data_IF_197886273285
#
_entry.id   IF_197886273285
#
_cell.length_a   1.000
_cell.length_b   1.000
_cell.length_c   1.000
_cell.angle_alpha   90.00
_cell.angle_beta   90.00
_cell.angle_gamma   90.00
#
_symmetry.space_group_name_H-M   'P 1'
#
loop_
_entity.id
_entity.type
_entity.pdbx_description
1 polymer ?
#
# COMPACT_ATOMS: atom_id res chain seq x y z
N UNK A 1 -20.00 15.04 -25.14
CA UNK A 1 -20.51 15.34 -24.06
C UNK A 1 -18.34 15.49 -23.51
N UNK A 2 -18.41 16.35 -22.67
CA UNK A 2 -16.71 16.07 -22.33
C UNK A 2 -17.10 15.71 -20.93
N UNK A 3 -16.23 14.42 -20.61
CA UNK A 3 -16.63 13.64 -19.07
C UNK A 3 -16.22 15.02 -18.21
N UNK A 4 -16.44 14.27 -16.97
CA UNK A 4 -15.29 15.26 -15.75
C UNK A 4 -14.71 13.93 -14.36
N UNK A 5 -14.12 14.65 -14.17
CA UNK A 5 -13.63 13.91 -13.20
C UNK A 5 -14.34 12.96 -11.82
N UNK A 6 -15.45 13.81 -11.78
CA UNK A 6 -16.39 13.38 -10.62
C UNK A 6 -17.28 12.08 -11.64
N UNK A 7 -17.45 12.38 -12.74
CA UNK A 7 -18.37 11.60 -13.73
C UNK A 7 -17.36 9.81 -13.82
N UNK A 8 -16.19 10.28 -14.19
CA UNK A 8 -14.99 9.30 -14.56
C UNK A 8 -15.13 8.31 -13.11
N UNK A 9 -14.89 8.67 -11.77
CA UNK A 9 -14.38 8.24 -10.90
C UNK A 9 -15.66 7.24 -10.66
N UNK A 10 -17.09 7.89 -10.75
CA UNK A 10 -18.48 6.47 -10.70
C UNK A 10 -17.88 5.67 -11.63
N UNK A 11 -17.72 5.28 -12.76
CA UNK A 11 -17.31 4.26 -13.55
C UNK A 11 -15.93 3.69 -13.31
N UNK A 12 -15.08 4.47 -12.66
CA UNK A 12 -14.30 3.68 -12.13
C UNK A 12 -14.05 3.21 -10.52
N UNK A 13 -14.98 3.32 -9.93
CA UNK A 13 -15.39 2.88 -9.06
C UNK A 13 -16.26 1.51 -8.95
N UNK A 14 -16.98 1.27 -10.36
CA UNK A 14 -17.93 0.20 -10.56
C UNK A 14 -16.82 -0.83 -11.21
N UNK A 15 -16.07 0.11 -12.48
CA UNK A 15 -15.07 -1.35 -13.03
C UNK A 15 -14.27 -1.92 -11.38
N UNK A 16 -13.97 -0.92 -10.38
CA UNK A 16 -13.05 -1.18 -9.21
C UNK A 16 -13.88 -2.95 -8.62
N UNK A 17 -15.08 -2.68 -8.88
CA UNK A 17 -15.55 -4.03 -8.30
C UNK A 17 -15.83 -4.99 -8.83
N UNK A 18 -16.04 -4.61 -10.55
CA UNK A 18 -16.52 -5.72 -11.56
C UNK A 18 -15.52 -5.31 -12.89
N UNK A 19 -14.37 -5.86 -13.15
CA UNK A 19 -13.56 -5.74 -13.82
C UNK A 19 -13.45 -6.41 -15.22
N UNK A 20 -13.57 -5.84 -16.01
CA UNK A 20 -13.96 -6.33 -17.86
C UNK A 20 -12.52 -6.02 -18.56
N UNK A 21 -12.20 -6.41 -19.27
CA UNK A 21 -10.88 -6.34 -20.47
C UNK A 21 -11.47 -4.98 -21.30
N UNK A 22 -12.82 -5.10 -21.88
CA UNK A 22 -12.99 -4.22 -23.01
C UNK A 22 -13.69 -3.01 -22.05
N UNK A 23 -13.65 -2.61 -20.76
CA UNK A 23 -13.88 -1.82 -19.85
C UNK A 23 -12.76 -0.86 -19.75
N UNK A 24 -11.35 -2.07 -19.01
CA UNK A 24 -10.48 -1.41 -19.33
C UNK A 24 -9.74 -0.14 -20.24
N UNK A 25 -9.50 -0.74 -21.05
CA UNK A 25 -9.01 -0.02 -22.43
C UNK A 25 -10.03 1.46 -22.32
N UNK A 26 -11.42 1.10 -22.44
CA UNK A 26 -11.79 2.46 -22.73
C UNK A 26 -11.65 3.33 -21.44
N UNK A 27 -11.66 3.29 -20.40
CA UNK A 27 -11.28 4.02 -19.12
C UNK A 27 -10.29 4.49 -19.13
N UNK A 28 -9.00 3.84 -19.34
CA UNK A 28 -7.43 4.23 -19.99
C UNK A 28 -7.43 5.09 -20.36
N UNK A 29 -8.28 5.31 -21.66
CA UNK A 29 -8.15 6.13 -23.09
C UNK A 29 -8.89 7.43 -22.70
N UNK A 30 -10.37 7.63 -21.81
CA UNK A 30 -10.87 8.51 -21.16
C UNK A 30 -9.71 9.51 -20.44
N UNK A 31 -9.53 8.40 -18.87
CA UNK A 31 -8.80 8.57 -18.42
C UNK A 31 -7.29 9.65 -18.51
N UNK A 32 -6.77 9.22 -19.99
CA UNK A 32 -5.59 9.98 -20.46
C UNK A 32 -5.95 11.45 -20.70
N UNK A 33 -7.32 11.12 -21.91
CA UNK A 33 -7.78 13.00 -22.30
C UNK A 33 -8.39 13.36 -21.01
N UNK A 34 -9.00 12.96 -20.21
CA UNK A 34 -9.10 14.05 -19.08
C UNK A 34 -7.63 14.65 -18.44
N UNK A 35 -6.93 13.88 -17.93
CA UNK A 35 -5.72 14.22 -17.33
C UNK A 35 -5.11 15.27 -18.15
N UNK A 36 -4.71 14.85 -19.53
CA UNK A 36 -4.18 15.56 -20.64
C UNK A 36 -5.25 17.05 -20.64
N UNK A 37 -6.15 17.06 -20.62
CA UNK A 37 -7.66 18.24 -20.55
C UNK A 37 -7.21 19.06 -19.14
N UNK A 38 -6.86 18.74 -18.56
CA UNK A 38 -6.90 19.50 -16.96
C UNK A 38 -5.95 19.21 -15.79
N UNK A 39 -4.75 18.36 -15.92
CA UNK A 39 -3.56 18.20 -15.47
C UNK A 39 -2.16 19.16 -16.15
N UNK A 40 -2.06 20.38 -15.95
CA UNK A 40 -1.43 21.22 -16.98
C UNK A 40 0.43 20.52 -16.59
N UNK A 41 0.80 19.94 -15.76
CA UNK A 41 1.97 19.79 -15.77
C UNK A 41 1.77 18.39 -16.58
N UNK A 42 0.87 17.48 -16.48
CA UNK A 42 1.27 16.05 -17.58
C UNK A 42 0.81 16.56 -18.98
N UNK A 43 0.07 17.70 -19.07
CA UNK A 43 -0.57 18.15 -20.48
C UNK A 43 0.87 18.42 -21.62
N UNK A 44 1.82 19.33 -20.25
CA UNK A 44 3.37 19.71 -21.12
C UNK A 44 4.26 18.38 -21.15
N UNK A 45 3.86 17.23 -20.62
CA UNK A 45 4.79 16.60 -20.56
C UNK A 45 4.40 15.36 -21.76
N UNK A 46 3.15 15.78 -22.15
CA UNK A 46 2.59 14.96 -23.18
C UNK A 46 2.77 15.10 -24.65
N UNK A 47 2.78 16.70 -24.65
CA UNK A 47 3.02 17.62 -25.83
C UNK A 47 4.66 17.66 -26.12
N UNK A 48 5.40 17.62 -25.30
CA UNK A 48 6.85 17.12 -25.65
C UNK A 48 7.55 15.87 -26.17
N UNK A 49 6.87 15.11 -25.37
CA UNK A 49 6.83 13.68 -25.96
C UNK A 49 5.87 13.32 -26.88
N UNK A 50 5.08 14.38 -27.66
CA UNK A 50 5.01 14.09 -29.26
C UNK A 50 3.41 13.16 -28.75
N UNK A 51 2.75 13.25 -27.64
CA UNK A 51 1.64 12.33 -26.91
C UNK A 51 0.20 13.31 -27.38
N UNK A 52 -0.75 13.14 -27.76
CA UNK A 52 -2.40 13.93 -27.39
C UNK A 52 -3.15 13.16 -27.95
N UNK A 53 -4.06 13.73 -27.70
CA UNK A 53 -5.37 12.80 -27.45
C UNK A 53 -5.94 12.44 -28.82
N UNK A 54 -5.66 12.84 -29.79
CA UNK A 54 -5.98 11.85 -31.56
C UNK A 54 -4.79 11.15 -32.18
N UNK A 55 -3.32 11.04 -31.03
CA UNK A 55 -2.40 9.91 -31.73
C UNK A 55 -2.14 8.94 -30.89
N UNK A 56 -2.74 8.84 -29.49
CA UNK A 56 -2.65 7.84 -28.33
C UNK A 56 -4.43 7.00 -28.90
N UNK A 57 -4.19 5.64 -29.25
CA UNK A 57 -5.37 5.19 -29.65
C UNK A 57 -5.71 3.78 -28.60
N UNK A 58 -4.74 3.14 -28.34
CA UNK A 58 -4.78 2.21 -27.13
C UNK A 58 -3.83 2.92 -25.96
N UNK A 59 -4.65 1.98 -25.07
CA UNK A 59 -3.81 2.25 -23.46
C UNK A 59 -2.51 2.49 -23.40
N UNK A 60 -1.64 1.43 -23.94
CA UNK A 60 0.01 0.96 -24.13
C UNK A 60 0.79 1.85 -24.68
N UNK A 61 -0.06 3.26 -25.22
CA UNK A 61 0.83 4.15 -26.15
C UNK A 61 0.65 5.08 -25.13
N UNK A 62 0.24 5.43 -24.09
CA UNK A 62 -0.21 6.27 -22.86
C UNK A 62 1.26 6.27 -22.29
N UNK A 63 2.15 7.56 -22.40
CA UNK A 63 3.11 7.58 -22.05
C UNK A 63 3.14 8.11 -20.35
N UNK A 64 4.05 7.26 -20.26
CA UNK A 64 4.94 6.86 -18.73
C UNK A 64 5.08 8.11 -17.98
N UNK A 65 4.88 8.71 -16.91
CA UNK A 65 5.60 9.93 -16.15
C UNK A 65 6.77 9.03 -15.12
N UNK A 66 7.49 9.69 -14.98
CA UNK A 66 8.55 9.06 -13.86
C UNK A 66 8.21 10.03 -12.99
N UNK A 67 8.16 9.00 -11.61
CA UNK A 67 7.77 9.01 -10.24
C UNK A 67 8.20 10.05 -9.47
N UNK A 68 9.61 10.72 -10.03
CA UNK A 68 10.16 12.21 -9.63
C UNK A 68 9.49 13.00 -9.63
N UNK A 69 8.67 12.97 -11.21
CA UNK A 69 7.73 13.95 -11.32
C UNK A 69 7.05 14.68 -10.43
N UNK A 70 6.50 13.75 -9.65
CA UNK A 70 5.65 14.11 -8.12
C UNK A 70 6.56 14.64 -7.36
N UNK A 71 7.89 14.90 -6.84
CA UNK A 71 8.32 16.03 -6.01
C UNK A 71 8.51 17.43 -6.82
N UNK A 72 8.47 17.67 -8.19
CA UNK A 72 8.67 18.47 -8.93
C UNK A 72 7.09 19.18 -9.34
N UNK A 73 6.57 18.46 -9.87
CA UNK A 73 5.11 19.45 -9.95
C UNK A 73 3.69 18.65 -9.66
N UNK A 74 2.87 19.50 -9.34
CA UNK A 74 1.82 18.86 -8.68
C UNK A 74 0.83 18.31 -10.19
N UNK A 75 1.12 16.62 -9.93
CA UNK A 75 0.35 16.37 -10.68
C UNK A 75 -0.92 15.90 -10.17
N UNK A 76 -1.56 16.89 -10.51
CA UNK A 76 -3.20 16.85 -9.98
C UNK A 76 -3.86 17.73 -11.02
N UNK A 77 -5.28 17.06 -10.98
CA UNK A 77 -6.53 17.70 -11.47
C UNK A 77 -7.67 18.41 -10.43
N UNK A 78 -7.15 18.14 -8.89
CA UNK A 78 -8.05 18.30 -7.77
C UNK A 78 -7.11 19.98 -7.56
N UNK A 79 -8.55 20.88 -7.89
CA UNK A 79 -8.10 22.67 -6.86
C UNK A 79 -7.61 22.42 -5.60
N UNK A 80 -6.88 23.12 -5.36
CA UNK A 80 -6.51 23.42 -4.10
C UNK A 80 -7.03 23.42 -2.89
N UNK A 81 -8.43 24.25 -3.31
CA UNK A 81 -9.69 24.52 -2.13
C UNK A 81 -10.66 23.13 -1.89
N UNK A 82 -10.25 22.09 -2.53
CA UNK A 82 -10.81 20.66 -2.44
C UNK A 82 -9.91 19.79 -2.23
N UNK A 83 -8.68 20.10 -1.94
CA UNK A 83 -7.33 18.81 -1.37
C UNK A 83 -7.60 18.92 -0.16
N UNK A 84 -8.39 17.50 0.75
CA UNK A 84 -8.24 17.31 1.94
C UNK A 84 -7.18 16.50 2.53
N UNK A 85 -6.61 15.73 1.97
CA UNK A 85 -5.29 14.67 2.09
C UNK A 85 -4.23 14.90 0.91
N UNK A 86 -3.15 14.76 1.60
CA UNK A 86 -2.15 14.58 1.61
C UNK A 86 -1.34 12.85 1.44
N UNK A 87 -0.70 12.20 0.37
CA UNK A 87 0.30 11.54 0.83
C UNK A 87 1.53 12.20 0.42
N UNK A 88 2.16 11.57 1.13
CA UNK A 88 3.95 11.73 1.32
C UNK A 88 4.60 10.64 1.05
N UNK A 89 5.76 10.80 0.13
CA UNK A 89 6.79 9.80 -0.32
C UNK A 89 7.67 9.70 1.14
N UNK A 90 7.88 8.35 1.78
CA UNK A 90 9.23 8.69 2.87
C UNK A 90 10.70 9.23 2.14
N UNK A 91 10.62 10.64 1.85
CA UNK A 91 12.13 11.79 1.50
C UNK A 91 13.30 10.72 1.83
N UNK A 92 14.25 10.56 1.11
CA UNK A 92 15.88 10.69 1.61
C UNK A 92 15.85 12.12 1.99
N UNK A 93 16.98 12.00 3.32
CA UNK A 93 17.22 13.33 4.10
C UNK A 93 17.41 14.61 3.20
N UNK A 94 17.90 14.43 1.85
CA UNK A 94 18.47 15.25 1.10
C UNK A 94 17.16 15.62 0.10
N UNK A 95 16.18 14.98 0.37
CA UNK A 95 15.33 15.49 -1.43
C UNK A 95 13.93 15.29 -0.66
N UNK A 96 13.04 16.74 -1.08
CA UNK A 96 11.71 17.10 -1.16
C UNK A 96 11.02 15.81 -1.24
N UNK A 97 9.79 15.26 -1.01
CA UNK A 97 8.80 14.02 -0.48
C UNK A 97 8.18 14.12 -2.03
N UNK A 98 7.72 13.32 -2.71
CA UNK A 98 6.70 13.24 -3.87
C UNK A 98 5.31 13.46 -3.27
N UNK A 99 4.48 14.18 -3.61
CA UNK A 99 3.19 14.38 -3.40
C UNK A 99 1.59 13.99 -3.81
N UNK A 100 0.44 13.32 -3.37
CA UNK A 100 0.07 12.94 -3.74
C UNK A 100 -0.90 13.64 -2.95
N UNK A 101 -2.41 14.45 -3.86
CA UNK A 101 -3.24 14.83 -3.34
C UNK A 101 -4.57 14.01 -3.51
N UNK A 102 -5.33 14.25 -2.64
CA UNK A 102 -6.95 13.42 -2.78
C UNK A 102 -7.39 14.51 -2.44
N UNK A 103 -8.58 14.82 -2.66
CA UNK A 103 -9.63 15.25 -1.81
C UNK A 103 -11.02 13.89 -1.58
N UNK A 104 -12.11 14.03 -1.10
CA UNK A 104 -12.43 13.16 -0.17
C UNK A 104 -13.00 11.73 -1.21
N UNK A 105 -13.30 12.12 -2.10
CA UNK A 105 -14.13 11.23 -3.35
C UNK A 105 -12.75 10.65 -3.76
N UNK A 106 -11.33 10.96 -4.35
CA UNK A 106 -10.38 10.12 -4.68
C UNK A 106 -9.60 9.20 -3.75
N UNK A 107 -9.77 10.02 -2.29
CA UNK A 107 -9.46 9.26 -1.21
C UNK A 107 -10.31 8.16 -0.44
N UNK A 108 -11.61 7.66 -1.10
CA UNK A 108 -12.43 7.19 -1.00
C UNK A 108 -12.84 5.58 -2.80
N UNK A 109 -11.85 6.58 -3.60
CA UNK A 109 -11.56 5.78 -4.08
C UNK A 109 -10.27 4.65 -4.29
N UNK A 110 -9.00 5.14 -3.54
CA UNK A 110 -8.15 4.50 -2.70
C UNK A 110 -8.14 4.04 -1.84
N UNK A 111 -8.97 4.02 -1.23
CA UNK A 111 -9.40 2.66 0.00
C UNK A 111 -10.07 1.96 -0.31
N UNK A 112 -10.89 1.73 -1.49
CA UNK A 112 -12.19 0.97 -2.07
C UNK A 112 -10.84 0.29 -3.51
N UNK A 113 -10.04 0.65 -3.76
CA UNK A 113 -9.39 -0.20 -4.68
C UNK A 113 -8.24 -1.03 -3.80
N UNK A 114 -7.83 -0.70 -2.78
CA UNK A 114 -6.59 -1.57 -1.68
C UNK A 114 -7.58 -2.38 -1.34
N UNK A 115 -8.61 -2.46 -1.21
CA UNK A 115 -9.77 -2.88 -0.24
C UNK A 115 -10.64 -4.34 -0.88
N UNK A 116 -10.66 -3.79 -1.97
CA UNK A 116 -11.00 -4.65 -2.97
C UNK A 116 -9.82 -5.59 -3.23
N UNK A 117 -8.58 -5.24 -3.60
CA UNK A 117 -7.75 -6.22 -4.25
C UNK A 117 -6.98 -6.77 -2.93
N UNK A 118 -7.02 -6.48 -1.60
CA UNK A 118 -6.23 -7.00 -0.80
C UNK A 118 -7.28 -8.19 0.03
N UNK A 119 -8.86 -8.05 -0.63
CA UNK A 119 -9.52 -9.02 -0.20
C UNK A 119 -9.17 -10.63 -0.94
N UNK A 120 -8.19 -10.27 -2.52
CA UNK A 120 -7.68 -11.58 -3.22
C UNK A 120 -6.98 -12.21 -2.36
N UNK A 121 -6.06 -11.62 -1.82
CA UNK A 121 -4.92 -12.58 -1.64
C UNK A 121 -4.83 -12.12 -0.09
N UNK A 122 -5.62 -12.27 1.04
CA UNK A 122 -5.62 -11.43 2.41
C UNK A 122 -6.65 -11.70 3.39
N UNK A 123 -6.52 -12.66 4.49
CA UNK A 123 -7.98 -12.82 5.26
C UNK A 123 -8.07 -11.34 6.43
N UNK A 124 -8.60 -10.79 5.59
CA UNK A 124 -8.74 -9.09 6.35
C UNK A 124 -9.59 -9.52 7.58
N UNK A 125 -10.47 -10.19 7.75
CA UNK A 125 -11.79 -10.51 8.71
C UNK A 125 -11.11 -11.18 10.23
N UNK A 126 -9.46 -11.75 10.38
CA UNK A 126 -9.03 -12.15 11.48
C UNK A 126 -8.21 -10.98 12.68
N UNK A 127 -8.09 -11.49 13.30
CA UNK A 127 -7.09 -10.48 14.31
C UNK A 127 -6.09 -9.90 13.19
N UNK A 128 -5.40 -8.75 13.46
CA UNK A 128 -4.39 -7.91 12.68
C UNK A 128 -3.88 -6.97 14.00
N UNK A 129 -2.30 -7.23 13.97
CA UNK A 129 -1.15 -6.15 14.07
C UNK A 129 -0.36 -5.69 13.30
N UNK A 130 -0.57 -4.30 13.31
CA UNK A 130 0.01 -3.61 12.20
C UNK A 130 1.10 -3.01 13.38
N UNK A 131 2.68 -3.21 12.31
CA UNK A 131 3.93 -2.68 12.78
C UNK A 131 4.19 -1.07 12.86
N UNK A 132 2.86 -0.22 12.17
CA UNK A 132 3.33 0.86 12.24
C UNK A 132 2.95 1.66 12.89
N UNK A 133 2.80 3.21 12.89
CA UNK A 133 2.13 4.53 13.72
C UNK A 133 0.37 4.10 13.39
N UNK A 134 -0.04 4.29 14.60
CA UNK A 134 -1.72 5.05 14.44
C UNK A 134 -2.17 6.15 12.85
N UNK A 135 -3.41 5.80 12.33
CA UNK A 135 -3.96 7.31 11.44
C UNK A 135 -3.56 8.41 12.08
N UNK A 136 -3.36 8.78 13.23
CA UNK A 136 -3.30 9.90 13.90
C UNK A 136 -1.43 10.66 14.13
N UNK A 137 -0.81 9.19 14.19
CA UNK A 137 0.54 9.90 14.04
C UNK A 137 1.32 10.05 12.60
N UNK A 138 0.61 9.15 11.45
CA UNK A 138 0.88 9.24 10.19
C UNK A 138 0.06 9.18 9.19
N UNK A 139 -0.44 10.64 9.67
CA UNK A 139 -1.53 10.94 8.39
C UNK A 139 -1.43 10.93 6.98
N UNK A 140 -0.15 11.61 6.65
CA UNK A 140 0.50 11.52 5.12
C UNK A 140 0.99 10.43 4.81
N UNK A 141 1.24 8.78 5.74
CA UNK A 141 1.27 7.75 4.78
C UNK A 141 -0.23 7.46 4.10
N UNK A 142 0.14 7.11 2.83
CA UNK A 142 -0.67 5.97 1.96
C UNK A 142 -0.95 4.29 3.19
N UNK A 143 0.56 4.10 3.32
CA UNK A 143 0.20 2.81 3.41
C UNK A 143 -0.28 2.52 5.33
N UNK A 144 0.01 3.54 6.42
CA UNK A 144 -1.47 3.67 7.30
C UNK A 144 -2.42 3.81 7.15
N UNK A 145 -2.76 4.83 5.93
CA UNK A 145 -4.16 4.74 5.51
C UNK A 145 -4.35 3.42 5.26
N UNK A 146 -4.31 2.43 3.87
CA UNK A 146 -4.35 1.39 4.05
C UNK A 146 -4.51 0.35 5.30
N UNK A 147 -3.47 0.43 5.66
CA UNK A 147 -3.86 -0.50 7.23
C UNK A 147 -5.11 -0.25 7.76
N UNK A 148 -5.59 1.47 7.74
CA UNK A 148 -6.82 1.89 8.51
C UNK A 148 -8.10 1.09 8.07
N UNK A 149 -7.94 1.38 6.56
CA UNK A 149 -8.94 0.77 5.44
C UNK A 149 -8.86 -1.06 6.00
N UNK A 150 -7.87 -1.59 5.96
CA UNK A 150 -8.06 -3.08 6.35
C UNK A 150 -8.75 -3.22 8.13
N UNK A 151 -8.25 -2.02 8.88
CA UNK A 151 -8.85 -1.95 10.14
C UNK A 151 -10.60 -2.04 10.45
N UNK A 152 -10.63 -0.59 9.47
CA UNK A 152 -12.19 -0.41 9.69
C UNK A 152 -12.89 -1.57 8.87
N UNK A 153 -12.40 -2.45 7.93
CA UNK A 153 -12.96 -3.58 6.98
C UNK A 153 -13.35 -4.85 8.05
N UNK A 154 -12.25 -4.80 8.92
CA UNK A 154 -12.11 -6.07 10.28
C UNK A 154 -13.27 -5.63 11.07
N UNK A 155 -14.15 -4.73 11.19
CA UNK A 155 -15.01 -4.06 11.69
C UNK A 155 -14.84 -4.90 13.68
N UNK A 156 -15.22 -5.83 13.86
CA UNK A 156 -15.58 -6.93 15.28
C UNK A 156 -14.53 -7.64 15.63
N UNK A 157 -12.96 -7.92 14.57
CA UNK A 157 -12.05 -8.84 15.05
C UNK A 157 -10.89 -7.67 15.56
N UNK A 158 -10.46 -8.05 16.19
CA UNK A 158 -9.49 -7.49 17.66
C UNK A 158 -8.26 -7.02 16.74
N UNK A 159 -8.06 -5.66 16.59
CA UNK A 159 -6.74 -4.97 15.74
C UNK A 159 -6.23 -4.10 16.70
N UNK A 160 -4.82 -3.81 16.35
CA UNK A 160 -3.69 -3.24 16.90
C UNK A 160 -2.66 -2.27 15.88
N UNK A 161 -2.20 -1.24 16.13
CA UNK A 161 -1.32 -0.29 15.74
C UNK A 161 -0.53 -0.41 16.63
N UNK A 162 1.17 -0.85 16.38
CA UNK A 162 2.07 -1.12 17.33
C UNK A 162 3.62 -0.61 16.87
N UNK A 163 3.04 0.74 16.71
CA UNK A 163 4.12 1.65 15.99
C UNK A 163 4.68 3.32 16.55
N UNK A 164 5.18 4.12 16.99
CA UNK A 164 5.34 5.48 17.11
C UNK A 164 5.78 6.64 15.73
N UNK A 165 4.98 7.30 16.02
CA UNK A 165 6.01 7.90 14.83
C UNK A 165 7.07 9.31 15.84
N UNK A 166 8.12 9.55 15.23
CA UNK A 166 9.14 10.89 16.02
C UNK A 166 8.67 11.61 15.43
N UNK A 167 9.40 12.92 15.83
CA UNK A 167 9.53 14.10 15.34
C UNK A 167 10.18 14.56 14.11
N UNK A 168 11.23 13.54 13.63
CA UNK A 168 11.66 13.54 12.37
C UNK A 168 10.64 12.92 11.36
N UNK A 169 9.48 12.32 11.70
CA UNK A 169 8.85 11.77 10.76
C UNK A 169 9.47 9.94 10.58
N UNK A 170 10.19 9.60 11.45
CA UNK A 170 10.88 8.28 11.22
C UNK A 170 9.94 7.17 12.43
N UNK A 171 9.89 5.91 11.98
CA UNK A 171 9.04 4.85 12.67
C UNK A 171 9.89 3.99 13.70
N UNK A 172 9.25 3.45 14.45
CA UNK A 172 9.68 2.79 15.25
C UNK A 172 8.33 1.81 15.99
N UNK A 173 8.73 0.48 16.19
CA UNK A 173 7.85 -0.36 16.44
C UNK A 173 7.55 -0.30 18.25
N UNK A 174 6.33 -0.86 18.92
CA UNK A 174 6.48 -0.65 20.00
C UNK A 174 6.41 -2.21 20.42
N UNK A 175 7.88 -2.71 21.23
CA UNK A 175 8.08 -3.83 20.90
C UNK A 175 7.53 -4.42 22.16
N UNK A 176 7.33 -3.74 23.63
CA UNK A 176 6.78 -4.28 24.64
C UNK A 176 5.07 -4.64 24.44
N UNK A 177 4.38 -3.23 23.69
CA UNK A 177 3.26 -3.70 22.76
C UNK A 177 3.27 -4.83 21.86
N UNK A 178 3.92 -5.37 21.37
CA UNK A 178 3.78 -6.19 20.96
C UNK A 178 4.17 -7.74 20.93
N UNK A 179 5.14 -7.74 22.05
CA UNK A 179 5.21 -8.69 22.50
C UNK A 179 4.16 -9.06 23.55
N UNK A 180 3.17 -8.35 23.90
CA UNK A 180 2.06 -8.46 24.71
C UNK A 180 0.96 -8.95 23.89
N UNK A 181 0.52 -8.56 22.71
CA UNK A 181 -0.34 -9.11 22.14
C UNK A 181 -0.06 -10.20 21.32
N UNK A 182 1.49 -10.66 20.99
CA UNK A 182 1.86 -12.25 20.64
C UNK A 182 1.52 -13.01 21.62
N UNK A 183 1.92 -12.71 22.54
CA UNK A 183 1.82 -13.51 24.03
C UNK A 183 -0.22 -13.58 24.15
N UNK A 184 -0.83 -12.78 24.02
CA UNK A 184 -2.53 -12.46 24.12
C UNK A 184 -2.87 -13.88 23.16
N UNK A 185 -2.59 -13.20 21.52
CA UNK A 185 -2.91 -14.48 20.90
C UNK A 185 -2.33 -15.75 21.12
N UNK A 186 -1.49 -16.37 21.20
CA UNK A 186 -0.67 -17.67 21.60
C UNK A 186 -1.47 -18.13 22.83
N UNK A 187 -1.99 -17.65 23.97
CA UNK A 187 -2.61 -18.42 25.12
C UNK A 187 -4.19 -18.29 24.21
N UNK A 188 -4.80 -17.31 23.62
CA UNK A 188 -5.95 -17.62 23.35
C UNK A 188 -6.01 -18.75 21.98
N UNK A 189 -4.75 -19.03 21.36
CA UNK A 189 -4.71 -19.90 20.50
C UNK A 189 -5.43 -19.47 19.12
N UNK A 190 -5.44 -18.38 18.69
CA UNK A 190 -6.08 -17.18 17.54
C UNK A 190 -5.25 -16.75 16.93
N UNK A 191 -5.31 -17.34 15.26
CA UNK A 191 -4.15 -16.81 14.25
C UNK A 191 -4.58 -14.93 14.24
N UNK A 192 -3.40 -14.40 14.12
CA UNK A 192 -2.89 -13.52 13.28
C UNK A 192 -2.26 -12.95 12.26
N UNK A 193 -2.98 -11.85 11.85
CA UNK A 193 -1.92 -11.10 10.62
C UNK A 193 -0.79 -10.38 11.56
N UNK A 194 -0.01 -10.07 10.48
CA UNK A 194 1.06 -8.95 11.36
C UNK A 194 1.51 -8.62 10.06
N UNK A 195 1.18 -7.28 10.17
CA UNK A 195 1.66 -6.14 8.87
C UNK A 195 2.73 -5.18 8.93
N UNK A 196 3.57 -4.89 8.53
CA UNK A 196 4.63 -4.14 8.34
C UNK A 196 5.36 -3.69 7.29
N UNK A 197 6.22 -3.01 7.13
CA UNK A 197 7.64 -2.54 6.53
C UNK A 197 8.68 -3.60 6.59
N UNK A 198 9.41 -4.00 5.79
CA UNK A 198 10.41 -4.93 5.91
C UNK A 198 11.23 -4.42 7.20
N UNK A 199 11.49 -3.48 7.51
CA UNK A 199 12.50 -2.08 8.49
C UNK A 199 11.10 -2.57 9.34
N UNK A 200 10.35 -2.38 9.79
CA UNK A 200 9.52 -2.65 11.30
C UNK A 200 10.18 -4.34 11.42
N UNK A 201 9.92 -5.22 10.85
CA UNK A 201 10.40 -6.42 10.71
C UNK A 201 11.48 -6.80 11.26
N UNK A 202 12.65 -6.11 10.29
CA UNK A 202 14.23 -6.38 10.50
C UNK A 202 14.58 -5.67 12.14
N UNK A 203 13.52 -4.49 12.74
CA UNK A 203 13.55 -3.98 14.14
C UNK A 203 13.19 -4.93 15.50
N UNK A 204 11.73 -5.18 14.87
CA UNK A 204 11.18 -6.29 15.53
C UNK A 204 12.04 -7.43 15.69
N UNK A 205 12.99 -8.16 14.96
CA UNK A 205 13.84 -9.26 15.19
C UNK A 205 15.04 -9.38 15.68
N UNK A 206 15.41 -8.06 15.68
CA UNK A 206 16.53 -7.59 16.24
C UNK A 206 16.45 -7.45 17.54
N UNK A 207 15.44 -6.70 18.30
CA UNK A 207 15.03 -6.61 19.73
C UNK A 207 14.79 -8.04 20.10
N UNK A 208 13.58 -8.45 19.26
CA UNK A 208 13.75 -10.36 19.61
C UNK A 208 14.44 -10.92 20.35
N UNK A 209 15.90 -10.77 19.48
CA UNK A 209 17.00 -11.65 19.15
C UNK A 209 17.76 -11.53 20.85
N UNK A 210 17.62 -10.02 20.72
CA UNK A 210 18.39 -9.27 22.27
C UNK A 210 17.49 -10.09 23.37
N UNK A 211 16.20 -10.26 23.28
CA UNK A 211 15.63 -10.64 24.16
C UNK A 211 15.75 -12.10 24.35
N UNK A 212 16.50 -12.64 23.40
CA UNK A 212 16.51 -14.07 23.11
C UNK A 212 15.18 -14.91 23.25
N UNK A 213 14.20 -14.24 22.69
CA UNK A 213 12.65 -14.60 22.97
C UNK A 213 12.80 -14.92 21.37
N UNK A 214 12.11 -15.73 21.37
CA UNK A 214 11.51 -16.98 19.78
C UNK A 214 9.58 -17.33 20.21
N UNK A 215 9.07 -16.84 19.15
CA UNK A 215 7.07 -16.63 19.66
C UNK A 215 7.21 -18.00 18.44
N UNK A 216 5.80 -18.86 18.80
CA UNK A 216 5.37 -19.62 17.55
C UNK A 216 3.80 -19.12 17.75
N UNK A 217 3.82 -18.49 16.12
CA UNK A 217 2.73 -18.15 16.58
C UNK A 217 1.35 -19.15 15.79
N UNK A 218 0.09 -19.27 16.54
CA UNK A 218 -1.03 -19.82 16.04
C UNK A 218 -1.11 -20.17 14.54
N UNK A 219 -1.68 -21.49 14.33
CA UNK A 219 -1.31 -22.14 13.18
C UNK A 219 -2.50 -21.15 12.28
N UNK A 220 -2.48 -20.83 10.98
CA UNK A 220 -3.03 -19.99 10.24
C UNK A 220 -2.89 -18.47 10.41
N UNK A 221 -1.95 -18.05 11.18
CA UNK A 221 -1.36 -16.91 11.21
C UNK A 221 -0.32 -16.53 9.78
N UNK A 222 -0.42 -15.15 9.73
CA UNK A 222 0.53 -14.45 8.27
C UNK A 222 1.05 -13.76 8.58
N UNK A 223 1.74 -13.39 7.93
CA UNK A 223 2.72 -12.17 7.20
C UNK A 223 1.98 -11.18 6.20
N UNK A 224 1.92 -10.02 6.30
CA UNK A 224 1.91 -8.87 5.21
C UNK A 224 3.58 -7.97 5.76
N UNK A 225 4.22 -8.21 4.25
CA UNK A 225 5.79 -7.93 4.20
C UNK A 225 5.10 -6.41 3.22
N UNK A 226 5.38 -5.45 3.18
CA UNK A 226 5.70 -3.87 2.27
C UNK A 226 6.84 -3.55 2.67
N UNK A 227 7.73 -3.48 1.11
CA UNK A 227 8.50 -2.76 0.59
C UNK A 227 9.12 -1.47 1.90
N UNK A 228 10.68 -1.22 1.88
CA UNK A 228 10.82 0.18 2.58
C UNK A 228 12.01 0.08 3.67
N UNK A 229 13.18 0.17 3.16
CA UNK A 229 14.35 -0.21 4.50
C UNK A 229 15.04 0.85 4.46
N UNK A 230 13.99 2.50 4.81
CA UNK A 230 14.12 3.45 4.83
C UNK A 230 14.66 3.98 6.28
N UNK A 231 15.59 4.03 7.04
CA UNK A 231 15.32 4.39 8.31
C UNK A 231 16.63 3.46 9.41
N UNK A 232 17.79 3.43 8.25
CA UNK A 232 18.73 2.30 8.18
C UNK A 232 18.97 1.90 10.00
N UNK A 233 18.98 0.69 10.45
CA UNK A 233 19.52 0.12 11.15
C UNK A 233 20.70 -1.23 10.37
N UNK A 234 19.75 -2.03 9.44
CA UNK A 234 20.67 -3.11 7.80
C UNK A 234 19.32 -3.30 7.32
N UNK A 235 19.75 -3.65 6.11
CA UNK A 235 19.17 -4.08 4.77
C UNK A 235 19.10 -5.91 5.02
N UNK A 236 18.29 -6.25 4.35
CA UNK A 236 18.49 -8.48 4.36
C UNK A 236 18.39 -8.00 3.14
N UNK A 237 18.32 -9.45 2.76
CA UNK A 237 17.69 -10.06 1.45
C UNK A 237 16.41 -10.33 1.78
N UNK A 238 15.90 -10.44 0.86
CA UNK A 238 14.56 -11.02 1.10
C UNK A 238 14.40 -12.51 1.53
N UNK A 239 15.21 -13.36 1.07
CA UNK A 239 14.94 -14.61 1.49
C UNK A 239 15.84 -14.62 3.11
N UNK A 240 16.53 -14.38 3.25
CA UNK A 240 16.97 -14.54 4.65
C UNK A 240 15.82 -13.72 5.76
N UNK A 241 15.27 -12.53 5.43
CA UNK A 241 14.33 -12.12 6.14
C UNK A 241 12.95 -12.76 6.36
N UNK A 242 12.35 -13.78 5.40
CA UNK A 242 11.83 -14.79 5.80
C UNK A 242 12.03 -16.07 6.30
N UNK A 243 13.39 -16.43 6.42
CA UNK A 243 14.08 -17.28 7.04
C UNK A 243 13.93 -16.97 8.69
N UNK A 244 14.41 -15.52 8.69
CA UNK A 244 14.36 -15.05 10.40
C UNK A 244 12.97 -15.30 10.44
N UNK A 245 11.82 -14.52 9.42
CA UNK A 245 10.80 -14.22 10.21
C UNK A 245 9.81 -16.23 10.29
N UNK A 246 10.36 -17.40 9.83
CA UNK A 246 9.96 -18.18 9.97
C UNK A 246 10.53 -18.81 11.51
N UNK A 247 12.07 -18.53 11.23
CA UNK A 247 12.40 -18.94 12.22
C UNK A 247 12.41 -18.05 13.75
N UNK A 248 11.33 -17.18 14.06
CA UNK A 248 11.13 -16.82 15.28
C UNK A 248 9.70 -16.53 15.76
N UNK A 249 8.91 -16.61 14.37
CA UNK A 249 7.35 -16.64 14.53
C UNK A 249 7.13 -18.02 14.10
N UNK A 250 7.55 -19.22 13.33
CA UNK A 250 7.04 -20.21 13.46
C UNK A 250 6.25 -20.26 11.77
N UNK A 251 6.21 -19.14 11.13
CA UNK A 251 5.66 -18.68 9.94
C UNK A 251 6.43 -19.50 8.26
N UNK A 252 5.28 -20.31 7.92
CA UNK A 252 5.52 -20.72 6.65
C UNK A 252 5.85 -19.99 6.00
N UNK A 253 6.95 -19.99 5.03
CA UNK A 253 6.60 -19.44 3.71
C UNK A 253 5.81 -18.96 3.00
N UNK A 254 5.13 -19.63 2.59
CA UNK A 254 4.13 -19.57 2.28
C UNK A 254 2.85 -18.76 3.00
N UNK A 255 2.81 -18.70 3.65
CA UNK A 255 1.98 -17.30 4.35
C UNK A 255 2.73 -15.81 4.75
N UNK A 256 3.63 -16.23 4.07
CA UNK A 256 4.27 -14.57 4.23
C UNK A 256 3.82 -14.01 2.75
N UNK A 257 3.10 -12.90 2.45
CA UNK A 257 2.54 -12.13 1.40
C UNK A 257 3.33 -10.62 1.40
N UNK A 258 3.95 -10.61 0.38
CA UNK A 258 4.83 -9.42 0.24
C UNK A 258 3.74 -8.36 -0.95
N UNK A 259 3.74 -7.48 -0.60
CA UNK A 259 2.92 -6.29 -0.83
C UNK A 259 3.99 -4.98 -1.63
N UNK A 260 3.25 -4.47 -2.83
CA UNK A 260 4.05 -3.58 -3.44
C UNK A 260 3.07 -2.57 -3.63
N UNK A 261 3.57 -1.09 -3.39
CA UNK A 261 2.73 0.10 -3.22
C UNK A 261 3.95 1.37 -3.50
N UNK A 262 3.03 2.15 -3.66
CA UNK A 262 3.64 3.98 -3.61
C UNK A 262 3.05 4.58 -3.15
N UNK A 263 2.89 5.89 -2.55
CA UNK A 263 2.36 7.31 -2.56
C UNK A 263 1.80 7.96 -3.67
N UNK A 264 2.61 7.83 -4.80
CA UNK A 264 2.20 7.95 -5.94
C UNK A 264 1.37 6.68 -7.05
N UNK A 265 0.87 6.10 -6.91
CA UNK A 265 0.26 4.50 -6.82
C UNK A 265 -1.10 4.63 -5.86
N UNK A 266 -2.38 4.76 -6.61
CA UNK A 266 -3.56 4.61 -5.79
C UNK A 266 -4.19 2.64 -5.86
N UNK A 267 -2.48 2.03 -6.35
CA UNK A 267 -3.41 0.52 -6.30
C UNK A 267 -2.23 -0.23 -5.10
N UNK A 268 -2.03 -1.36 -4.67
CA UNK A 268 -0.97 -2.24 -4.46
C UNK A 268 -0.89 -3.38 -5.53
N UNK A 269 0.12 -3.82 -5.16
CA UNK A 269 0.14 -5.48 -5.89
C UNK A 269 0.93 -6.36 -4.89
N UNK A 270 -0.35 -7.75 -5.02
CA UNK A 270 1.07 -8.82 -3.99
C UNK A 270 1.43 -9.98 -4.80
N UNK A 271 2.19 -11.03 -4.06
CA UNK A 271 2.80 -11.35 -4.89
C UNK A 271 2.44 -12.88 -4.74
N UNK A 272 1.55 -13.06 -3.86
CA UNK A 272 1.18 -14.19 -3.50
C UNK A 272 -0.35 -14.44 -2.80
N UNK A 273 -1.22 -15.26 -2.94
CA UNK A 273 -2.63 -14.79 -2.00
C UNK A 273 -3.19 -16.32 -1.00
N UNK A 274 -3.01 -15.59 -0.03
CA UNK A 274 -3.88 -17.07 1.43
C UNK A 274 -5.35 -17.03 0.79
N UNK A 275 -5.71 -16.42 0.13
CA UNK A 275 -7.32 -17.01 -0.25
C UNK A 275 -7.61 -17.88 -1.90
N UNK A 276 -6.60 -17.60 -2.34
CA UNK A 276 -6.50 -18.86 -3.85
C UNK A 276 -4.97 -18.98 -4.02
N UNK A 277 -5.43 -20.46 -4.82
CA UNK A 277 -4.08 -20.88 -5.66
C UNK A 277 -3.63 -20.38 -6.39
N UNK A 278 -2.04 -19.60 -6.69
CA UNK A 278 -1.63 -18.87 -7.54
C UNK A 278 -0.18 -19.72 -8.36
N UNK A 279 -0.90 -20.28 -9.40
CA UNK A 279 -0.21 -20.95 -10.07
C UNK A 279 1.06 -20.37 -10.81
N UNK A 280 2.63 -20.62 -9.97
CA UNK A 280 3.44 -20.31 -10.54
C UNK A 280 4.33 -19.11 -9.67
N UNK A 281 5.32 -18.83 -10.37
CA UNK A 281 6.22 -17.88 -9.44
C UNK A 281 5.57 -17.02 -8.59
N UNK A 282 6.44 -16.06 -7.37
CA UNK A 282 5.68 -14.71 -6.52
C UNK A 282 6.16 -14.02 -7.51
N UNK A 283 5.18 -13.78 -8.34
CA UNK A 283 5.59 -12.47 -8.82
C UNK A 283 4.18 -11.50 -8.86
N UNK A 284 4.46 -10.51 -8.11
CA UNK A 284 3.52 -8.95 -8.42
C UNK A 284 2.51 -8.92 -9.42
N UNK A 285 1.25 -8.96 -8.70
CA UNK A 285 0.09 -9.30 -9.11
C UNK A 285 -0.76 -7.42 -8.95
N UNK A 286 -0.58 -6.70 -9.97
CA UNK A 286 -1.62 -5.54 -9.74
C UNK A 286 -2.80 -5.89 -10.29
N UNK A 287 -3.65 -4.89 -9.43
CA UNK A 287 -5.24 -4.95 -9.98
C UNK A 287 -5.42 -5.01 -11.77
N UNK A 288 -6.93 -5.40 -11.78
CA UNK A 288 -6.91 -5.62 -13.86
C UNK A 288 -7.23 -4.08 -13.59
#
# INVERSE_FOLDING_TARGET
>A
MKISFAEFENRLRDFTRNPSSSDFETLAIDLFRLQFNHVLAYRKFCEAEGYTPENVKVWADIPAIPTTAFKDFELTGIPVTQRTAIFQSSGTSEQRPSRHFHNARSLALYELSSLMWAREYLPLNGTMLFLTPSPAQAAHSSLVRMFDTFRREAALAHTMFAGHADASGGWQVDVPQIISELSRVIDCATPIGVLGTAFNFVHLLDELAIRKLRVQLPPGSWILETGGYKGRSRSLPKPELHRLLHDFFGIQPNRIVCEYGMSELSSQAYNTSLNRVVAGSRTFQFPP
#
